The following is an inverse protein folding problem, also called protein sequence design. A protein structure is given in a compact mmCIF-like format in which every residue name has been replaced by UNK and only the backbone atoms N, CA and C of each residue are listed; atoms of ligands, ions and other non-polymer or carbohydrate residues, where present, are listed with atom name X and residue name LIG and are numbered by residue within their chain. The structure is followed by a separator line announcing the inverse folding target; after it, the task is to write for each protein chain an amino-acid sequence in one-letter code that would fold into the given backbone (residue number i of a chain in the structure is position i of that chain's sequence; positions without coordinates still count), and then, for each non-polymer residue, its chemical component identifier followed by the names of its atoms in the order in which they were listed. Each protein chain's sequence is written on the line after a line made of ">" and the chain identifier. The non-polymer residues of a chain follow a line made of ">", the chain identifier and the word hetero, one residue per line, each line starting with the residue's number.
data_IF_829190073206
#
_entry.id   IF_829190073206
#
_cell.length_a   1.000
_cell.length_b   1.000
_cell.length_c   1.000
_cell.angle_alpha   90.00
_cell.angle_beta   90.00
_cell.angle_gamma   90.00
#
_symmetry.space_group_name_H-M   'P 1'
#
loop_
_entity.id
_entity.type
_entity.pdbx_description
1 polymer ?
#
# COMPACT_ATOMS: atom_id res chain seq x y z
N UNK A 1 -10.89 32.94 -8.42
CA UNK A 1 -10.76 31.51 -8.15
C UNK A 1 -9.73 30.67 -7.18
N UNK A 2 -10.32 29.63 -5.95
CA UNK A 2 -9.28 29.34 -5.37
C UNK A 2 -9.16 28.17 -6.02
N UNK A 3 -7.73 27.61 -5.90
CA UNK A 3 -7.20 26.54 -6.57
C UNK A 3 -7.64 25.59 -5.48
N UNK A 4 -8.32 24.51 -5.78
CA UNK A 4 -9.00 23.94 -4.79
C UNK A 4 -7.65 22.36 -5.19
N UNK A 5 -6.98 22.86 -3.80
CA UNK A 5 -6.17 21.68 -3.95
C UNK A 5 -6.10 20.50 -3.71
N UNK A 6 -5.82 19.15 -4.59
CA UNK A 6 -6.56 17.86 -3.97
C UNK A 6 -5.46 17.28 -3.95
N UNK A 7 -5.88 16.28 -2.40
CA UNK A 7 -5.57 15.69 -2.08
C UNK A 7 -4.67 14.61 -2.71
N UNK A 8 -3.74 14.15 -2.81
CA UNK A 8 -3.17 12.98 -3.21
C UNK A 8 -3.88 11.46 -3.28
N UNK A 9 -4.13 10.91 -4.36
CA UNK A 9 -4.71 9.73 -3.86
C UNK A 9 -4.01 8.64 -3.00
N UNK A 10 -2.56 8.85 -3.46
CA UNK A 10 -1.33 8.26 -2.95
C UNK A 10 -0.71 8.88 -1.54
N UNK A 11 -0.32 8.06 -0.81
CA UNK A 11 0.30 8.05 0.76
C UNK A 11 0.89 7.35 0.93
N UNK A 12 2.34 7.70 0.90
CA UNK A 12 3.10 6.45 2.05
C UNK A 12 2.90 6.26 3.56
N UNK A 13 2.37 5.11 3.89
CA UNK A 13 2.24 5.18 5.65
C UNK A 13 3.66 5.31 6.21
N UNK A 14 3.30 5.71 7.25
CA UNK A 14 4.53 4.93 8.06
C UNK A 14 5.32 3.25 7.80
N UNK A 15 6.41 2.90 7.66
CA UNK A 15 6.30 1.73 7.37
C UNK A 15 7.45 1.03 8.92
N UNK A 16 7.08 0.71 9.75
CA UNK A 16 7.14 -0.04 11.19
C UNK A 16 8.16 -0.81 10.83
N UNK A 17 9.20 -1.28 10.50
CA UNK A 17 10.25 -2.28 10.05
C UNK A 17 11.16 -3.04 12.12
N UNK A 18 11.90 -3.98 11.79
CA UNK A 18 12.55 -4.39 12.82
C UNK A 18 13.85 -3.15 12.84
N UNK A 19 14.69 -3.64 14.22
CA UNK A 19 15.68 -2.10 13.91
C UNK A 19 16.69 -2.95 12.97
N UNK A 20 17.01 -3.85 13.19
CA UNK A 20 17.83 -4.89 11.79
C UNK A 20 17.67 -4.73 10.41
N UNK A 21 16.31 -4.78 10.18
CA UNK A 21 16.16 -4.49 8.93
C UNK A 21 16.73 -2.97 8.60
N UNK A 22 16.14 -1.77 9.29
CA UNK A 22 16.43 -0.78 9.20
C UNK A 22 18.10 -0.18 9.08
N UNK A 23 18.98 -1.18 10.05
CA UNK A 23 20.47 -0.91 10.20
C UNK A 23 21.26 -1.55 9.04
N UNK A 24 21.07 -2.65 8.09
CA UNK A 24 21.47 -3.40 7.25
C UNK A 24 21.00 -2.57 5.62
N UNK A 25 19.66 -1.49 6.00
CA UNK A 25 20.16 -0.87 4.44
C UNK A 25 20.86 0.47 4.66
N UNK A 26 20.67 0.97 6.08
CA UNK A 26 21.77 1.91 6.71
C UNK A 26 23.30 1.92 5.86
N UNK A 27 23.78 0.29 6.47
CA UNK A 27 25.12 -0.04 6.42
C UNK A 27 25.39 0.05 4.75
N UNK A 28 24.25 -1.01 4.44
CA UNK A 28 24.42 -0.77 2.87
C UNK A 28 24.27 0.03 2.22
N UNK A 29 23.86 1.29 2.47
CA UNK A 29 23.61 2.31 1.53
C UNK A 29 23.91 3.53 2.45
N UNK A 30 24.99 3.79 2.65
CA UNK A 30 25.61 4.82 4.20
C UNK A 30 25.69 6.20 3.62
N UNK A 31 25.90 6.31 2.47
CA UNK A 31 25.80 7.85 1.68
C UNK A 31 24.22 8.28 2.04
N UNK A 32 23.17 7.55 2.11
CA UNK A 32 21.74 7.91 2.21
C UNK A 32 21.24 8.58 3.09
N UNK A 33 22.49 8.61 4.30
CA UNK A 33 22.49 9.84 5.45
C UNK A 33 20.80 9.90 6.26
N UNK A 34 20.97 11.40 6.77
CA UNK A 34 19.15 12.08 7.06
C UNK A 34 18.42 12.56 5.14
N UNK A 35 18.66 11.78 4.25
CA UNK A 35 17.88 11.97 2.99
C UNK A 35 16.57 11.13 3.49
N UNK A 36 15.45 11.91 3.97
CA UNK A 36 13.98 11.36 4.27
C UNK A 36 13.61 11.14 2.76
N UNK A 37 14.25 11.64 1.91
CA UNK A 37 12.98 11.89 0.64
C UNK A 37 13.32 10.51 -0.21
N UNK A 38 14.73 10.42 -0.46
CA UNK A 38 15.51 8.89 -0.60
C UNK A 38 14.76 7.56 0.13
N UNK A 39 14.79 7.86 1.45
CA UNK A 39 14.28 6.83 2.21
C UNK A 39 13.05 6.66 1.72
N UNK A 40 11.75 7.70 1.83
CA UNK A 40 10.87 7.27 1.20
C UNK A 40 10.69 6.53 -0.20
N UNK A 41 11.42 7.12 -0.72
CA UNK A 41 11.52 6.10 -2.08
C UNK A 41 11.81 4.63 -2.11
N UNK A 42 12.88 4.33 -1.12
CA UNK A 42 13.09 2.89 -0.44
C UNK A 42 12.01 2.35 -0.39
N UNK A 43 11.12 2.73 0.93
CA UNK A 43 10.27 2.42 1.54
C UNK A 43 9.44 1.88 0.96
N UNK A 44 8.62 3.05 -0.26
CA UNK A 44 7.92 2.96 -1.62
C UNK A 44 7.96 1.37 -2.39
N UNK A 45 9.48 1.25 -2.61
CA UNK A 45 9.95 -0.05 -3.38
C UNK A 45 9.86 -1.11 -2.77
N UNK A 46 10.41 -1.15 -1.23
CA UNK A 46 10.44 -2.55 -0.44
C UNK A 46 8.95 -3.00 0.02
N UNK A 47 7.96 -2.04 0.49
CA UNK A 47 7.19 -2.06 1.73
C UNK A 47 5.69 -2.06 1.14
N UNK A 48 5.64 -1.12 -0.04
CA UNK A 48 3.96 -0.62 -0.49
C UNK A 48 3.64 -1.69 -1.87
N UNK A 49 2.17 -1.67 -1.70
CA UNK A 49 1.96 -3.00 -2.60
C UNK A 49 1.36 -2.38 -3.45
N UNK A 50 1.76 -1.17 -4.18
CA UNK A 50 0.85 -0.59 -5.60
C UNK A 50 2.00 -0.90 -7.00
N UNK A 51 1.73 -1.94 -7.82
CA UNK A 51 2.51 -2.78 -8.71
C UNK A 51 1.04 -2.26 -10.00
N UNK A 52 1.79 -2.19 -10.99
CA UNK A 52 1.20 -2.22 -12.38
C UNK A 52 1.12 -4.01 -12.44
N UNK A 53 -0.26 -4.48 -12.47
CA UNK A 53 -0.96 -5.45 -12.87
C UNK A 53 -0.62 -5.92 -14.14
N UNK A 54 -0.01 -5.75 -14.74
CA UNK A 54 0.75 -6.32 -16.53
C UNK A 54 2.13 -7.05 -15.97
N UNK A 55 2.59 -5.46 -15.70
CA UNK A 55 4.36 -6.13 -15.24
C UNK A 55 4.58 -6.27 -14.25
N UNK A 56 3.92 -6.68 -13.22
CA UNK A 56 4.56 -6.70 -11.74
C UNK A 56 5.47 -5.46 -10.85
N UNK A 57 5.53 -4.61 -11.87
CA UNK A 57 6.34 -3.42 -11.70
C UNK A 57 5.81 -2.58 -10.50
N UNK A 58 7.11 -2.07 -9.32
CA UNK A 58 6.34 -1.28 -8.35
C UNK A 58 5.86 0.23 -9.56
N UNK A 59 5.11 0.50 -9.46
CA UNK A 59 4.66 2.37 -10.06
C UNK A 59 4.78 3.18 -8.73
N UNK A 60 5.74 4.57 -8.69
CA UNK A 60 5.37 6.32 -8.27
C UNK A 60 5.16 6.88 -9.10
N UNK A 61 3.98 7.15 -9.24
CA UNK A 61 3.57 8.59 -9.38
C UNK A 61 4.42 9.84 -9.11
N UNK A 62 4.59 10.95 -10.25
CA UNK A 62 5.21 11.96 -9.86
C UNK A 62 4.94 12.84 -8.77
N UNK A 63 3.47 13.00 -8.36
CA UNK A 63 2.63 13.34 -7.16
C UNK A 63 3.78 12.82 -5.80
N UNK A 64 3.54 11.61 -5.76
CA UNK A 64 3.93 10.78 -4.90
C UNK A 64 5.63 11.06 -4.14
N UNK A 65 6.27 11.07 -5.60
CA UNK A 65 7.92 12.03 -5.73
C UNK A 65 8.16 13.05 -5.26
N UNK A 66 6.87 13.82 -5.45
CA UNK A 66 7.41 15.08 -5.06
C UNK A 66 6.93 15.55 -3.57
N UNK A 67 5.98 14.85 -3.15
CA UNK A 67 5.43 14.37 -1.47
C UNK A 67 6.90 13.89 -1.29
N UNK A 68 7.34 12.78 -1.50
CA UNK A 68 8.73 12.67 -0.94
C UNK A 68 9.69 13.63 -0.23
N UNK A 69 9.83 15.15 -1.43
CA UNK A 69 10.48 15.73 -1.79
C UNK A 69 10.17 16.77 -0.15
N UNK A 70 9.39 16.54 0.74
CA UNK A 70 8.30 17.46 1.18
C UNK A 70 7.31 18.48 0.39
N UNK A 71 7.37 18.39 -0.94
CA UNK A 71 6.34 19.15 -1.72
C UNK A 71 5.15 19.03 -1.41
N UNK A 72 4.33 20.22 -0.48
CA UNK A 72 2.83 19.91 -0.28
C UNK A 72 1.78 19.51 -1.62
N UNK A 73 2.44 19.96 -2.81
CA UNK A 73 1.74 20.11 -4.04
C UNK A 73 2.35 19.66 -5.00
N UNK A 74 2.48 18.70 -6.01
CA UNK A 74 2.36 18.22 -7.32
C UNK A 74 2.85 19.90 -7.97
N UNK A 75 4.22 20.52 -8.07
CA UNK A 75 4.09 21.48 -8.79
C UNK A 75 4.15 21.53 -10.24
N UNK A 76 3.16 22.72 -10.99
CA UNK A 76 3.25 22.87 -12.33
C UNK A 76 4.36 22.56 -13.57
N UNK A 77 5.89 22.77 -12.43
CA UNK A 77 7.22 22.14 -12.97
C UNK A 77 8.28 20.85 -12.16
N UNK A 78 7.43 20.60 -11.70
CA UNK A 78 7.70 18.99 -10.79
C UNK A 78 9.09 17.94 -11.59
N UNK A 79 10.46 17.99 -11.93
CA UNK A 79 11.19 17.42 -12.67
C UNK A 79 11.66 16.64 -11.55
N UNK A 80 10.46 14.81 -11.77
CA UNK A 80 11.50 13.72 -11.53
C UNK A 80 12.72 13.21 -11.62
N UNK A 81 12.66 13.46 -12.41
CA UNK A 81 14.22 13.60 -13.12
C UNK A 81 15.36 13.50 -12.24
N UNK A 82 15.08 14.92 -11.88
CA UNK A 82 15.86 15.57 -10.98
C UNK A 82 16.67 14.93 -9.99
N UNK A 83 15.41 15.16 -8.73
CA UNK A 83 14.81 13.82 -7.88
C UNK A 83 15.52 12.52 -7.88
N UNK A 84 15.71 11.60 -9.28
CA UNK A 84 15.47 10.26 -9.48
C UNK A 84 17.28 10.05 -9.60
N UNK A 85 17.65 11.20 -10.54
CA UNK A 85 19.55 11.43 -10.49
C UNK A 85 20.34 11.67 -9.43
N UNK A 86 19.48 12.90 -8.87
CA UNK A 86 19.88 12.96 -7.32
C UNK A 86 19.75 11.36 -6.39
N UNK A 87 19.01 10.69 -6.06
CA UNK A 87 18.85 9.20 -5.81
C UNK A 87 20.18 8.55 -6.33
N UNK A 88 20.41 8.35 -7.63
CA UNK A 88 21.11 7.31 -8.36
C UNK A 88 22.53 7.76 -8.31
N UNK A 89 22.76 9.37 -7.72
CA UNK A 89 24.38 9.34 -6.95
C UNK A 89 24.65 9.17 -6.17
N UNK A 90 23.88 9.11 -4.84
CA UNK A 90 23.51 8.47 -3.41
C UNK A 90 23.90 7.26 -3.57
N UNK A 91 23.37 6.51 -3.97
CA UNK A 91 23.29 5.08 -3.89
C UNK A 91 24.10 4.46 -4.52
N UNK A 92 25.96 4.85 -4.55
CA UNK A 92 27.03 4.31 -5.40
C UNK A 92 27.77 3.07 -4.96
N UNK A 93 27.26 2.67 -3.42
CA UNK A 93 27.57 1.65 -3.32
C UNK A 93 26.98 0.19 -3.65
N UNK A 94 25.75 0.30 -3.81
CA UNK A 94 24.67 -0.87 -4.82
C UNK A 94 24.38 -0.05 -6.16
N UNK A 95 24.44 -1.21 -7.05
CA UNK A 95 24.37 -0.71 -8.68
C UNK A 95 22.23 -1.11 -8.24
N UNK A 96 21.91 -0.15 -8.28
CA UNK A 96 20.09 -0.22 -8.17
C UNK A 96 20.16 1.09 -9.68
N UNK A 97 21.59 1.47 -9.56
CA UNK A 97 21.38 2.67 -10.91
C UNK A 97 21.35 2.05 -12.48
N UNK A 98 21.70 1.06 -12.41
CA UNK A 98 21.36 0.06 -13.99
C UNK A 98 19.66 -0.11 -13.90
N UNK A 99 18.95 -0.08 -12.93
CA UNK A 99 17.56 -0.11 -12.45
C UNK A 99 16.42 0.89 -12.39
N UNK A 100 16.75 2.39 -13.24
CA UNK A 100 15.59 3.10 -13.22
C UNK A 100 15.49 3.48 -14.92
N UNK A 101 14.82 2.75 -15.57
CA UNK A 101 14.59 3.28 -17.20
C UNK A 101 13.80 4.47 -17.05
N UNK A 102 13.87 5.42 -17.52
CA UNK A 102 12.44 6.33 -18.02
C UNK A 102 12.15 6.17 -19.36
N UNK A 103 11.01 5.79 -19.32
CA UNK A 103 10.12 4.94 -20.41
C UNK A 103 8.69 6.02 -20.67
N UNK A 104 9.17 6.94 -21.33
CA UNK A 104 7.84 7.64 -21.57
C UNK A 104 7.04 7.51 -23.42
N UNK A 105 5.66 7.32 -23.15
CA UNK A 105 5.19 7.25 -24.43
C UNK A 105 4.35 8.54 -24.75
N UNK A 106 3.97 9.04 -25.80
CA UNK A 106 3.00 10.20 -25.48
C UNK A 106 1.18 9.66 -25.12
N UNK A 107 1.06 9.33 -23.82
CA UNK A 107 0.02 8.87 -23.41
C UNK A 107 0.20 7.91 -22.59
N UNK A 108 1.39 6.75 -21.79
CA UNK A 108 1.64 6.44 -20.90
C UNK A 108 2.51 7.02 -19.93
N UNK A 109 2.24 6.42 -18.81
CA UNK A 109 2.87 7.33 -17.47
C UNK A 109 4.32 6.89 -17.62
N UNK A 110 5.01 7.75 -17.26
CA UNK A 110 6.59 7.62 -17.15
C UNK A 110 6.89 6.68 -15.92
N UNK A 111 6.97 5.59 -16.34
CA UNK A 111 7.95 4.07 -15.66
C UNK A 111 9.22 4.66 -14.93
N UNK A 112 8.90 3.96 -13.84
CA UNK A 112 10.39 3.47 -13.12
C UNK A 112 10.98 1.93 -13.03
N UNK A 113 11.58 1.90 -13.92
CA UNK A 113 11.74 0.06 -14.00
C UNK A 113 12.90 -0.30 -13.22
N UNK A 114 12.73 -1.01 -11.74
CA UNK A 114 13.89 -1.41 -11.13
C UNK A 114 14.36 -2.59 -11.41
N UNK A 115 15.61 -2.94 -12.22
CA UNK A 115 15.97 -4.01 -13.01
C UNK A 115 16.91 -4.91 -11.93
N UNK A 116 16.86 -5.58 -10.78
CA UNK A 116 17.60 -6.09 -10.26
C UNK A 116 17.25 -5.59 -9.01
N UNK A 117 18.03 -6.12 -7.64
CA UNK A 117 18.23 -6.18 -6.76
C UNK A 117 19.23 -6.27 -5.63
N UNK A 118 19.78 -5.50 -4.95
CA UNK A 118 20.67 -6.15 -3.91
C UNK A 118 19.74 -7.44 -3.69
N UNK A 119 20.23 -8.83 -3.51
CA UNK A 119 19.92 -9.96 -3.26
C UNK A 119 20.19 -10.20 -1.41
N UNK A 120 20.98 -9.32 -0.95
CA UNK A 120 21.25 -9.19 0.74
C UNK A 120 19.45 -8.38 1.53
N UNK A 121 19.70 -7.25 0.40
CA UNK A 121 18.32 -6.68 1.13
C UNK A 121 17.13 -7.08 0.62
N UNK A 122 17.13 -7.83 -0.08
CA UNK A 122 16.11 -8.30 -1.01
C UNK A 122 15.43 -9.40 0.35
N UNK A 123 16.15 -10.40 0.73
CA UNK A 123 16.27 -11.11 1.50
C UNK A 123 15.82 -11.43 3.14
N UNK A 124 16.38 -9.74 3.55
CA UNK A 124 16.41 -8.99 5.03
C UNK A 124 14.68 -8.45 4.82
N UNK A 125 14.59 -7.60 3.88
CA UNK A 125 13.20 -7.44 3.68
C UNK A 125 12.32 -8.22 3.96
N UNK A 126 12.49 -10.23 2.99
CA UNK A 126 11.51 -11.03 3.19
C UNK A 126 11.43 -11.38 4.44
N UNK A 127 12.57 -12.23 5.25
CA UNK A 127 12.38 -12.14 6.77
C UNK A 127 12.01 -11.03 7.47
N UNK A 128 11.90 -9.78 7.34
CA UNK A 128 11.32 -8.43 7.76
C UNK A 128 9.22 -9.09 7.66
N UNK A 129 9.22 -9.51 6.21
CA UNK A 129 7.68 -9.25 6.24
C UNK A 129 7.00 -10.72 6.14
N UNK A 130 7.98 -12.14 6.60
CA UNK A 130 7.88 -13.24 7.63
C UNK A 130 7.12 -13.03 9.16
N UNK A 131 7.97 -11.87 9.50
CA UNK A 131 7.67 -11.86 10.91
C UNK A 131 9.21 -12.26 11.85
N UNK A 132 10.10 -12.71 11.00
CA UNK A 132 11.20 -13.15 11.48
C UNK A 132 11.95 -12.43 12.63
N UNK A 133 11.77 -11.00 12.34
CA UNK A 133 12.32 -9.93 13.73
C UNK A 133 11.10 -9.60 14.79
N UNK A 134 10.22 -10.69 14.70
CA UNK A 134 9.50 -10.10 15.33
C UNK A 134 8.86 -9.30 17.21
N UNK A 135 10.37 -10.23 17.45
CA UNK A 135 10.42 -9.87 19.44
C UNK A 135 11.03 -8.56 19.09
N UNK A 136 12.26 -7.70 17.67
CA UNK A 136 12.81 -6.63 18.03
C UNK A 136 11.79 -5.72 18.43
N UNK A 137 12.48 -4.62 18.89
CA UNK A 137 11.86 -2.83 18.75
C UNK A 137 11.43 -2.52 17.49
N UNK A 138 10.42 -1.66 17.17
CA UNK A 138 10.61 -1.34 16.11
C UNK A 138 10.54 0.03 15.41
N UNK A 139 11.25 0.07 14.50
CA UNK A 139 11.57 1.31 13.98
C UNK A 139 10.52 1.89 12.85
N UNK A 140 10.45 3.24 12.83
CA UNK A 140 10.42 3.76 11.05
C UNK A 140 11.15 3.80 9.90
N UNK A 141 11.47 3.00 8.93
CA UNK A 141 11.59 2.42 8.33
C UNK A 141 12.77 4.05 7.55
N UNK A 142 11.55 4.88 7.25
CA UNK A 142 12.34 6.38 7.07
C UNK A 142 13.20 7.52 7.94
N UNK A 143 12.32 7.45 9.27
CA UNK A 143 13.40 8.18 9.97
C UNK A 143 14.18 7.67 11.30
N UNK A 144 13.78 6.11 11.13
CA UNK A 144 14.60 5.78 12.11
C UNK A 144 14.10 5.88 13.69
N UNK A 145 13.25 6.73 14.05
CA UNK A 145 13.06 7.03 15.40
C UNK A 145 12.18 5.59 16.00
N UNK A 146 11.41 5.14 17.17
CA UNK A 146 11.38 4.24 17.56
C UNK A 146 9.41 4.48 17.20
N UNK A 147 9.04 3.28 16.99
CA UNK A 147 7.62 2.87 16.29
C UNK A 147 6.77 2.69 18.20
N UNK A 148 6.59 3.38 18.54
CA UNK A 148 5.60 2.95 19.74
C UNK A 148 4.51 3.01 19.78
N UNK A 149 3.39 3.12 20.98
CA UNK A 149 2.12 3.35 21.02
C UNK A 149 1.70 4.65 20.62
N UNK A 150 2.02 5.81 21.19
CA UNK A 150 1.80 7.14 20.95
C UNK A 150 2.29 7.67 19.45
N UNK A 151 3.05 6.85 18.52
CA UNK A 151 3.25 7.21 17.56
C UNK A 151 1.95 6.39 16.95
N UNK A 152 2.32 5.24 16.98
CA UNK A 152 0.77 4.53 16.01
C UNK A 152 -0.45 5.22 16.45
N UNK A 153 -0.71 5.51 17.41
CA UNK A 153 -2.28 6.55 17.96
C UNK A 153 -2.10 7.83 17.15
N UNK A 154 -0.88 8.96 16.73
CA UNK A 154 -0.66 9.77 16.58
C UNK A 154 -1.29 9.59 14.68
N UNK A 155 -0.44 8.84 13.98
CA UNK A 155 -0.26 7.71 12.79
C UNK A 155 -1.88 7.51 12.11
N UNK A 156 -2.74 6.78 13.23
CA UNK A 156 -4.05 6.60 13.30
C UNK A 156 -4.88 7.81 12.49
N UNK A 157 -5.00 8.93 13.80
CA UNK A 157 -5.39 10.14 13.25
C UNK A 157 -5.23 10.86 12.18
N UNK A 158 -3.69 11.04 11.92
CA UNK A 158 -3.45 11.53 10.83
C UNK A 158 -4.14 10.95 9.59
N UNK A 159 -4.28 9.97 9.07
CA UNK A 159 -4.83 8.84 8.24
C UNK A 159 -6.54 9.19 8.42
N UNK A 160 -6.95 8.92 9.47
CA UNK A 160 -8.51 9.30 9.70
C UNK A 160 -8.16 10.75 9.20
N UNK A 161 -7.82 11.39 9.52
CA UNK A 161 -8.03 13.36 8.77
C UNK A 161 -7.60 13.52 7.82
N UNK A 162 -6.34 12.50 7.18
CA UNK A 162 -6.15 12.61 5.38
C UNK A 162 -7.26 11.84 4.68
N UNK A 163 -8.02 10.75 5.10
CA UNK A 163 -9.06 10.08 4.60
C UNK A 163 -10.34 11.14 4.51
N UNK A 164 -10.72 12.22 6.03
CA UNK A 164 -11.76 13.37 6.11
C UNK A 164 -11.25 13.94 4.79
N UNK A 165 -10.27 14.40 4.17
CA UNK A 165 -10.17 15.47 3.11
C UNK A 165 -11.11 14.86 2.04
N UNK A 166 -11.15 13.59 1.63
CA UNK A 166 -11.92 12.68 0.67
C UNK A 166 -13.49 13.14 1.17
N UNK A 167 -14.23 13.54 2.48
CA UNK A 167 -15.41 13.52 2.36
C UNK A 167 -15.86 14.89 1.54
N UNK A 168 -15.68 15.87 1.76
CA UNK A 168 -16.08 17.00 0.76
C UNK A 168 -16.02 16.81 -0.97
N UNK A 169 -15.61 15.56 -0.95
CA UNK A 169 -16.02 15.41 -2.87
C UNK A 169 -16.77 14.31 -3.10
N UNK A 170 -17.12 13.36 -2.25
CA UNK A 170 -18.26 12.75 -1.91
C UNK A 170 -19.80 13.22 -2.25
N UNK A 171 -20.02 13.39 -3.09
CA UNK A 171 -20.80 13.70 -3.95
C UNK A 171 -22.45 13.07 -3.93
N UNK A 172 -22.22 11.75 -3.29
CA UNK A 172 -23.63 10.89 -2.75
C UNK A 172 -23.38 10.65 -1.29
N UNK A 173 -24.47 10.93 -0.56
CA UNK A 173 -25.08 10.73 0.52
C UNK A 173 -24.20 9.45 1.40
N UNK A 174 -24.72 8.58 0.31
CA UNK A 174 -24.85 7.09 0.80
C UNK A 174 -23.22 6.81 1.25
N UNK A 175 -22.23 7.18 0.09
CA UNK A 175 -20.72 7.46 0.03
C UNK A 175 -20.12 8.34 1.39
N UNK A 176 -20.89 9.32 1.61
CA UNK A 176 -21.05 9.97 3.11
C UNK A 176 -20.66 9.31 4.54
N UNK A 177 -22.45 8.61 4.52
CA UNK A 177 -22.17 7.68 5.59
C UNK A 177 -21.19 6.81 5.81
N UNK A 178 -20.98 5.83 5.08
CA UNK A 178 -19.92 4.67 5.11
C UNK A 178 -18.80 5.73 5.38
N UNK A 179 -18.24 6.71 4.76
CA UNK A 179 -17.25 7.00 5.18
C UNK A 179 -16.95 7.89 6.71
N UNK A 180 -18.35 8.45 7.00
CA UNK A 180 -18.30 8.58 8.45
C UNK A 180 -18.09 7.18 9.08
N UNK A 181 -18.86 6.32 9.01
CA UNK A 181 -18.98 5.16 9.93
C UNK A 181 -17.45 4.00 9.61
N UNK A 182 -16.72 4.14 8.69
CA UNK A 182 -15.29 3.84 8.67
C UNK A 182 -14.20 4.54 9.31
N UNK A 183 -14.76 5.95 9.57
CA UNK A 183 -13.51 6.62 10.26
C UNK A 183 -13.81 6.50 11.96
N UNK A 184 -15.22 5.94 11.97
CA UNK A 184 -15.21 5.77 13.53
C UNK A 184 -14.46 4.52 13.78
N UNK A 185 -14.31 3.78 13.28
CA UNK A 185 -13.77 2.37 13.25
C UNK A 185 -12.41 2.64 14.28
N UNK A 186 -11.58 3.72 14.00
CA UNK A 186 -10.38 4.35 13.94
C UNK A 186 -10.20 3.92 16.03
N UNK A 187 -11.27 3.75 16.38
CA UNK A 187 -11.20 3.76 17.82
C UNK A 187 -11.36 2.44 18.22
N UNK A 188 -11.78 1.28 17.52
CA UNK A 188 -11.11 0.17 17.08
C UNK A 188 -10.23 -0.64 17.02
N UNK A 189 -9.32 -0.20 16.59
CA UNK A 189 -7.86 -0.30 16.11
C UNK A 189 -7.28 -1.59 17.04
N UNK A 190 -7.25 -1.33 18.47
CA UNK A 190 -7.41 -2.69 19.32
C UNK A 190 -7.89 -3.96 18.52
N UNK A 191 -8.68 -3.86 18.74
CA UNK A 191 -9.61 -4.95 18.33
C UNK A 191 -8.93 -5.81 16.81
N UNK A 192 -8.92 -4.45 16.02
CA UNK A 192 -7.99 -5.17 14.17
C UNK A 192 -6.64 -5.75 15.04
N UNK A 193 -5.97 -4.84 15.60
CA UNK A 193 -4.43 -5.23 16.06
C UNK A 193 -4.60 -6.65 16.86
N UNK A 194 -5.78 -7.21 17.41
CA UNK A 194 -5.62 -8.05 18.51
C UNK A 194 -5.79 -9.65 17.06
N UNK A 195 -7.18 -9.36 16.19
CA UNK A 195 -7.11 -9.97 14.76
C UNK A 195 -6.27 -10.03 14.18
N UNK A 196 -5.05 -9.62 13.81
CA UNK A 196 -4.06 -9.48 13.14
C UNK A 196 -3.42 -10.53 13.50
N UNK A 197 -3.11 -10.29 15.09
CA UNK A 197 -1.74 -10.98 15.79
C UNK A 197 -2.21 -12.52 15.98
N UNK A 198 -3.82 -12.81 16.36
CA UNK A 198 -3.70 -13.87 16.31
C UNK A 198 -4.24 -14.66 14.92
N UNK A 199 -4.20 -14.77 13.79
CA UNK A 199 -4.30 -14.72 12.34
C UNK A 199 -3.03 -14.67 11.53
N UNK A 200 -2.03 -14.11 12.20
CA UNK A 200 -0.77 -14.17 11.76
C UNK A 200 -0.38 -14.48 10.89
N UNK A 201 0.34 -15.60 11.96
CA UNK A 201 1.31 -17.13 11.40
C UNK A 201 0.07 -17.81 10.12
N UNK A 202 -1.14 -18.22 10.27
CA UNK A 202 -1.95 -18.83 9.48
C UNK A 202 -2.02 -17.60 8.30
N UNK A 203 -2.08 -16.72 8.12
CA UNK A 203 -2.13 -15.79 7.02
C UNK A 203 -0.96 -15.93 5.96
N UNK A 204 -0.07 -16.01 6.81
CA UNK A 204 1.22 -15.84 6.32
C UNK A 204 1.67 -17.43 5.27
N UNK A 205 1.02 -18.50 6.11
CA UNK A 205 1.14 -19.70 5.49
C UNK A 205 0.12 -20.06 4.38
N UNK A 206 -0.80 -19.12 4.24
CA UNK A 206 -1.23 -19.27 3.14
C UNK A 206 -0.89 -18.53 2.06
N UNK A 207 -0.29 -16.80 2.50
CA UNK A 207 0.56 -16.49 1.50
C UNK A 207 1.66 -16.96 0.93
N UNK A 208 2.10 -17.90 1.41
CA UNK A 208 3.75 -18.97 1.24
C UNK A 208 2.77 -19.85 0.14
N UNK A 209 1.65 -20.35 0.25
CA UNK A 209 1.16 -21.76 -0.36
C UNK A 209 1.09 -20.55 -1.93
N UNK A 210 0.38 -19.50 -1.97
CA UNK A 210 0.29 -18.76 -3.22
C UNK A 210 1.45 -18.62 -4.14
N UNK A 211 2.93 -18.73 -3.15
CA UNK A 211 4.14 -18.57 -3.53
C UNK A 211 4.91 -20.07 -4.45
N UNK A 212 3.88 -20.90 -3.87
CA UNK A 212 4.48 -22.03 -3.96
C UNK A 212 4.38 -22.43 -5.70
N UNK A 213 5.43 -22.82 -5.82
CA UNK A 213 6.02 -23.75 -7.68
C UNK A 213 5.74 -24.36 -7.55
N UNK A 214 4.93 -25.56 -8.49
CA UNK A 214 4.99 -26.59 -9.32
C UNK A 214 6.10 -27.16 -10.37
N UNK A 215 6.69 -28.25 -10.88
CA UNK A 215 7.07 -28.94 -11.42
C UNK A 215 6.42 -28.73 -12.55
N UNK A 216 5.21 -28.20 -12.93
CA UNK A 216 4.62 -28.21 -14.01
C UNK A 216 4.53 -26.70 -14.54
N UNK A 217 4.69 -25.69 -13.67
CA UNK A 217 4.85 -24.30 -13.76
C UNK A 217 5.49 -23.59 -14.88
N UNK A 218 5.20 -22.88 -15.83
CA UNK A 218 6.02 -22.83 -16.62
C UNK A 218 6.44 -21.20 -16.21
N UNK A 219 7.66 -20.55 -16.32
CA UNK A 219 8.05 -19.73 -16.69
C UNK A 219 7.33 -18.18 -16.60
N UNK A 220 6.05 -17.88 -16.82
CA UNK A 220 5.29 -16.63 -16.84
C UNK A 220 4.70 -17.16 -15.58
N UNK A 221 4.29 -18.40 -15.17
CA UNK A 221 3.04 -18.62 -14.04
C UNK A 221 4.48 -18.67 -12.68
N UNK A 222 5.50 -19.58 -12.82
CA UNK A 222 6.31 -18.76 -11.91
C UNK A 222 6.59 -17.04 -11.59
N UNK A 223 7.12 -16.59 -12.76
CA UNK A 223 6.84 -14.96 -12.55
C UNK A 223 5.30 -14.40 -11.64
N UNK A 224 4.16 -14.33 -12.17
CA UNK A 224 3.40 -14.41 -12.11
C UNK A 224 2.81 -14.71 -10.36
N UNK A 225 3.10 -15.84 -9.72
CA UNK A 225 3.12 -16.45 -8.67
C UNK A 225 4.25 -16.04 -7.54
N UNK A 226 5.84 -15.54 -8.31
CA UNK A 226 6.39 -14.73 -7.53
C UNK A 226 5.63 -12.98 -7.41
N UNK A 227 5.30 -12.30 -8.12
CA UNK A 227 4.55 -11.15 -7.83
C UNK A 227 3.21 -10.94 -6.88
N UNK A 228 2.70 -12.46 -6.94
CA UNK A 228 1.06 -12.39 -6.10
C UNK A 228 1.90 -12.60 -4.93
N UNK A 229 2.69 -13.06 -4.46
CA UNK A 229 3.51 -13.06 -3.51
C UNK A 229 3.97 -12.38 -2.86
N UNK A 230 4.71 -11.05 -3.16
CA UNK A 230 5.69 -9.75 -3.11
C UNK A 230 4.41 -9.04 -2.47
N UNK A 231 3.67 -8.78 -3.49
CA UNK A 231 2.80 -7.79 -3.25
C UNK A 231 2.02 -7.89 -2.01
N UNK A 232 1.41 -9.37 -1.52
CA UNK A 232 0.31 -9.88 -0.55
C UNK A 232 1.80 -9.95 0.44
N UNK A 233 2.73 -10.18 0.67
CA UNK A 233 3.65 -10.03 1.93
C UNK A 233 3.49 -8.09 1.95
N UNK A 234 3.64 -7.10 1.35
CA UNK A 234 3.65 -5.95 1.20
C UNK A 234 2.33 -5.10 1.95
N UNK A 235 1.07 -5.57 1.10
CA UNK A 235 0.15 -5.73 1.74
C UNK A 235 -0.35 -6.53 3.32
N UNK A 236 -0.09 -7.55 3.54
CA UNK A 236 0.15 -7.81 5.45
C UNK A 236 0.91 -6.52 5.82
N UNK A 237 2.09 -6.62 5.82
CA UNK A 237 2.86 -5.46 6.21
C UNK A 237 2.25 -4.43 6.48
N UNK A 238 1.83 -3.53 5.93
CA UNK A 238 0.68 -2.19 5.46
C UNK A 238 -0.22 -2.88 6.78
N UNK A 239 -0.94 -3.78 6.62
CA UNK A 239 -2.22 -3.97 7.30
C UNK A 239 -1.26 -4.44 9.20
N UNK A 240 -0.38 -5.01 9.37
CA UNK A 240 0.33 -4.67 10.89
C UNK A 240 0.88 -3.18 11.26
N UNK A 241 1.13 -2.89 10.35
CA UNK A 241 1.11 -1.54 10.81
C UNK A 241 0.14 -0.37 10.75
N UNK A 242 -0.75 -0.50 9.99
CA UNK A 242 -2.01 0.05 10.34
C UNK A 242 -3.13 -1.07 10.23
N UNK A 243 -3.56 -1.51 11.07
CA UNK A 243 -4.67 -2.64 11.30
C UNK A 243 -5.79 -2.69 10.85
N UNK A 244 -6.65 -0.56 10.77
CA UNK A 244 -7.78 -0.20 10.83
C UNK A 244 -8.17 0.09 9.16
N UNK A 245 -9.00 -0.57 8.57
CA UNK A 245 -9.62 -0.39 7.37
C UNK A 245 -9.59 0.86 6.88
N UNK A 246 -9.14 1.69 5.97
CA UNK A 246 -9.32 2.93 5.85
C UNK A 246 -10.25 2.95 4.17
N UNK A 247 -10.45 3.74 3.68
CA UNK A 247 -11.38 3.75 2.58
C UNK A 247 -11.48 5.18 1.92
N UNK A 248 -11.54 5.85 0.89
CA UNK A 248 -11.83 6.86 0.47
C UNK A 248 -12.63 7.00 -1.06
N UNK A 249 -12.83 8.17 -1.20
CA UNK A 249 -13.90 8.21 -2.61
C UNK A 249 -13.03 8.00 -3.43
N UNK A 250 -13.11 8.09 -4.72
CA UNK A 250 -12.56 8.59 -6.01
C UNK A 250 -12.34 9.90 -6.30
N UNK A 251 -11.23 10.39 -6.75
CA UNK A 251 -10.46 11.88 -6.56
C UNK A 251 -11.71 12.57 -7.71
N UNK A 252 -12.29 11.75 -8.75
CA UNK A 252 -13.35 12.54 -9.40
C UNK A 252 -14.51 12.85 -8.81
N UNK A 253 -15.15 12.28 -7.93
CA UNK A 253 -16.24 12.23 -7.04
C UNK A 253 -17.72 11.47 -8.39
N UNK A 254 -17.19 10.77 -9.25
CA UNK A 254 -17.72 10.20 -10.38
C UNK A 254 -18.65 8.75 -10.04
N UNK A 255 -18.09 8.31 -8.21
CA UNK A 255 -18.93 7.20 -8.61
C UNK A 255 -18.82 7.12 -7.30
N UNK A 256 -20.52 5.93 -6.77
CA UNK A 256 -20.21 6.08 -5.41
C UNK A 256 -19.43 5.13 -4.55
N UNK A 257 -18.65 4.02 -5.21
CA UNK A 257 -17.90 3.32 -4.83
C UNK A 257 -16.69 4.09 -3.93
N UNK A 258 -16.77 2.95 -3.14
CA UNK A 258 -15.46 3.19 -2.56
C UNK A 258 -14.06 2.60 -2.40
N UNK A 259 -13.20 2.99 -2.54
CA UNK A 259 -11.83 2.56 -2.71
C UNK A 259 -11.24 2.42 -1.11
N UNK A 260 -9.79 1.43 -1.67
CA UNK A 260 -9.10 1.59 -0.24
C UNK A 260 -8.29 2.13 -0.08
N UNK A 261 -7.76 2.97 0.90
CA UNK A 261 -6.79 4.17 1.10
C UNK A 261 -5.77 3.30 1.70
N UNK A 262 -4.56 3.47 0.33
CA UNK A 262 -3.16 2.60 0.32
C UNK A 262 -3.30 0.87 -0.10
N UNK A 263 -2.38 0.69 0.75
CA UNK A 263 -2.10 -0.69 0.81
C UNK A 263 -2.90 -1.72 2.02
N UNK A 264 -4.05 -2.16 1.73
CA UNK A 264 -5.21 -2.53 3.04
C UNK A 264 -5.91 -3.57 2.51
N UNK A 265 -6.71 -4.21 3.69
CA UNK A 265 -8.04 -5.21 3.41
C UNK A 265 -8.30 -5.70 2.43
N UNK A 266 -8.76 -4.54 1.79
CA UNK A 266 -9.69 -4.96 0.50
C UNK A 266 -8.27 -5.06 -1.05
N UNK A 267 -7.26 -5.33 -0.25
CA UNK A 267 -5.99 -5.59 -1.56
C UNK A 267 -5.39 -6.95 -1.28
N UNK A 268 -6.14 -7.60 -0.59
CA UNK A 268 -5.85 -9.46 -0.15
C UNK A 268 -6.48 -9.64 -1.33
N UNK A 269 -5.77 -11.07 -1.33
CA UNK A 269 -6.16 -12.25 -2.17
C UNK A 269 -7.66 -12.71 -0.66
N UNK A 270 -8.11 -13.11 -1.73
CA UNK A 270 -9.33 -13.88 -0.94
C UNK A 270 -9.19 -14.58 0.32
N UNK A 271 -8.35 -15.71 -0.13
CA UNK A 271 -7.44 -16.62 0.09
C UNK A 271 -7.02 -15.63 2.11
N UNK A 272 -6.05 -15.48 1.91
CA UNK A 272 -4.83 -14.45 2.81
C UNK A 272 -6.51 -13.71 3.71
N UNK A 273 -7.82 -13.23 2.83
CA UNK A 273 -8.37 -11.67 3.90
C UNK A 273 -9.30 -12.92 4.16
N UNK A 274 -9.97 -14.39 3.62
CA UNK A 274 -10.60 -14.63 4.55
C UNK A 274 -10.11 -15.39 6.18
N UNK A 275 -8.81 -15.93 5.79
CA UNK A 275 -7.78 -16.43 7.07
C UNK A 275 -7.69 -15.27 7.99
N UNK A 276 -7.34 -14.07 7.51
CA UNK A 276 -6.92 -13.09 8.93
C UNK A 276 -8.44 -12.50 9.43
N UNK A 277 -9.93 -12.97 8.73
CA UNK A 277 -11.26 -12.22 9.12
C UNK A 277 -11.80 -13.64 9.50
N UNK A 278 -10.69 -14.38 9.92
CA UNK A 278 -11.45 -16.08 10.99
C UNK A 278 -11.82 -15.46 12.04
N UNK A 279 -13.36 -15.92 11.96
CA UNK A 279 -13.89 -15.70 13.26
C UNK A 279 -14.78 -14.40 12.89
N UNK A 280 -15.04 -13.69 12.55
CA UNK A 280 -16.11 -12.71 12.36
C UNK A 280 -17.25 -13.11 10.71
N UNK A 281 -18.18 -12.12 11.27
CA UNK A 281 -19.20 -12.36 10.31
C UNK A 281 -18.61 -11.74 9.00
N UNK A 282 -19.17 -12.25 7.91
CA UNK A 282 -18.40 -11.41 6.93
C UNK A 282 -20.10 -11.49 6.29
N UNK A 283 -20.59 -10.15 5.68
CA UNK A 283 -21.94 -10.48 4.87
C UNK A 283 -21.42 -10.05 3.46
N UNK A 284 -21.97 -10.69 2.08
CA UNK A 284 -21.99 -10.11 0.63
C UNK A 284 -23.31 -10.24 0.16
N UNK A 285 -23.52 -8.87 -0.26
CA UNK A 285 -24.80 -8.89 -1.14
C UNK A 285 -24.95 -9.80 -2.98
N UNK A 286 -25.92 -10.69 -2.37
CA UNK A 286 -25.45 -11.61 -3.56
C UNK A 286 -25.72 -10.79 -4.49
N UNK A 287 -26.26 -10.92 -5.81
CA UNK A 287 -26.14 -10.57 -7.08
C UNK A 287 -27.04 -8.65 -7.03
N UNK A 288 -26.16 -8.14 -6.16
CA UNK A 288 -26.72 -6.31 -5.87
C UNK A 288 -26.95 -6.07 -6.77
N UNK A 289 -26.37 -5.83 -7.88
CA UNK A 289 -26.70 -4.80 -9.06
C UNK A 289 -27.41 -5.11 -9.64
N UNK A 290 -27.83 -6.77 -10.11
CA UNK A 290 -29.16 -7.05 -10.80
C UNK A 290 -30.46 -6.98 -9.69
N UNK A 291 -30.32 -7.01 -8.07
CA UNK A 291 -31.78 -6.70 -7.83
C UNK A 291 -31.93 -5.34 -7.82
N UNK A 292 -30.86 -3.85 -8.03
CA UNK A 292 -30.87 -2.84 -7.93
C UNK A 292 -31.37 -2.42 -9.44
N UNK A 293 -31.00 -3.37 -10.58
CA UNK A 293 -31.57 -2.68 -11.63
C UNK A 293 -32.83 -3.60 -12.16
N UNK A 294 -32.91 -4.23 -11.71
CA UNK A 294 -34.25 -5.36 -11.50
C UNK A 294 -35.48 -3.50 -11.01
N UNK A 295 -35.14 -2.98 -9.91
CA UNK A 295 -36.06 -2.34 -9.22
C UNK A 295 -35.95 -1.22 -9.63
N UNK A 296 -34.97 -0.67 -10.21
CA UNK A 296 -35.03 0.69 -10.94
C UNK A 296 -35.96 0.24 -12.57
N UNK A 297 -35.44 -0.74 -13.41
CA UNK A 297 -36.29 -1.08 -14.48
C UNK A 297 -37.71 -1.26 -14.21
N UNK A 298 -37.90 -1.58 -12.74
CA UNK A 298 -39.70 -2.27 -12.84
C UNK A 298 -39.72 -3.53 -13.60
N UNK A 299 -38.97 -4.42 -13.47
CA UNK A 299 -38.80 -5.99 -14.14
C UNK A 299 -39.76 -6.58 -12.71
N UNK A 300 -40.73 -7.07 -13.31
CA UNK A 300 -41.62 -7.50 -12.26
C UNK A 300 -41.25 -9.48 -12.25
N UNK A 301 -41.09 -9.96 -13.19
CA UNK A 301 -40.04 -10.81 -13.16
C UNK A 301 -39.29 -11.19 -12.13
N UNK A 302 -38.29 -10.48 -11.76
CA UNK A 302 -37.11 -10.23 -10.76
C UNK A 302 -37.20 -9.83 -9.22
N UNK A 303 -38.38 -9.26 -9.37
CA UNK A 303 -39.46 -8.58 -7.83
C UNK A 303 -39.98 -9.88 -6.65
N UNK A 304 -40.30 -10.89 -7.85
CA UNK A 304 -40.61 -12.02 -6.69
C UNK A 304 -39.39 -13.37 -6.10
N UNK A 305 -38.15 -12.67 -5.86
CA UNK A 305 -37.29 -13.43 -5.46
C UNK A 305 -36.57 -13.21 -4.19
#
# INVERSE_FOLDING_TARGET
>A
MSTITRPTEYRLRAVPVSKTTREAFAYALPSLGNDLASWRLLAWRYFNGFVDEETGLVVVPAEVLALFEGKKHHPKHYSAETFLQRFRENITSIDLTKQIFWRGDRNKARQIIWLGTDEVLSEIVELEKRGEFGKEDRVDFVTGEPYNKPRKQKETAEECAWVGEFFDRANNPASQHILRYMQSLGKYRETYENQVKRQWDAAQAVREALGRTAYTDTNEDYARKTLVYTQQGNILMNIKGQPVPFVKTSSRGRTARLSPAGASWCGLKREIYKELTRGWDTLDLHAAQLAIVARLWDIPELDAF
#
